data_IF_289224571050
#
_entry.id   IF_289224571050
#
_cell.length_a   1.000
_cell.length_b   1.000
_cell.length_c   1.000
_cell.angle_alpha   90.00
_cell.angle_beta   90.00
_cell.angle_gamma   90.00
#
_symmetry.space_group_name_H-M   'P 1'
#
loop_
_entity.id
_entity.type
_entity.pdbx_description
1 polymer ?
#
# COMPACT_ATOMS: atom_id res chain seq x y z
N UNK A 1 16.83 4.30 23.79
CA UNK A 1 15.63 4.17 22.08
C UNK A 1 15.49 5.38 21.98
N UNK A 2 15.90 5.90 20.89
CA UNK A 2 15.36 7.52 20.49
C UNK A 2 13.84 7.43 19.86
N UNK A 3 13.29 8.48 20.26
CA UNK A 3 11.77 8.77 20.12
C UNK A 3 11.19 8.39 18.89
N UNK A 4 10.24 7.63 18.06
CA UNK A 4 10.03 8.02 17.21
C UNK A 4 8.86 8.67 16.86
N UNK A 5 9.14 9.89 15.91
CA UNK A 5 8.69 10.98 15.83
C UNK A 5 8.17 11.38 14.51
N UNK A 6 9.01 10.81 13.78
CA UNK A 6 8.93 11.37 12.40
C UNK A 6 8.36 10.56 11.62
N UNK A 7 7.29 11.16 10.46
CA UNK A 7 6.83 10.24 9.13
C UNK A 7 7.24 8.90 8.92
N UNK A 8 7.01 8.06 8.57
CA UNK A 8 7.45 7.29 7.45
C UNK A 8 7.23 7.52 5.82
N UNK A 9 8.81 7.26 5.56
CA UNK A 9 9.12 7.52 4.00
C UNK A 9 8.69 6.41 3.59
N UNK A 10 8.99 7.13 1.60
CA UNK A 10 7.79 6.40 0.82
C UNK A 10 8.67 5.13 0.86
N UNK A 11 9.66 4.54 1.00
CA UNK A 11 10.61 3.37 1.11
C UNK A 11 10.51 2.93 1.99
N UNK A 12 9.77 3.20 3.19
CA UNK A 12 9.38 2.59 4.57
C UNK A 12 8.50 2.04 4.09
N UNK A 13 7.30 3.18 3.33
CA UNK A 13 6.11 2.40 3.53
C UNK A 13 5.89 1.11 2.08
N UNK A 14 6.69 1.45 1.13
CA UNK A 14 6.76 0.25 0.30
C UNK A 14 7.36 -1.32 0.97
N UNK A 15 8.42 -0.89 1.68
CA UNK A 15 8.76 -2.10 2.33
C UNK A 15 7.86 -2.84 3.20
N UNK A 16 7.14 -2.13 4.52
CA UNK A 16 6.23 -2.53 4.72
C UNK A 16 4.92 -3.09 3.83
N UNK A 17 4.62 -2.54 2.98
CA UNK A 17 3.46 -2.94 1.76
C UNK A 17 4.32 -4.56 1.22
N UNK A 18 5.38 -4.83 0.81
CA UNK A 18 5.70 -5.76 0.28
C UNK A 18 5.92 -7.15 1.43
N UNK A 19 6.39 -6.73 2.79
CA UNK A 19 6.15 -7.61 3.65
C UNK A 19 4.70 -8.37 4.12
N UNK A 20 3.37 -7.81 3.97
CA UNK A 20 2.38 -7.39 4.02
C UNK A 20 2.42 -6.72 4.97
N UNK A 21 2.96 -5.88 6.21
CA UNK A 21 2.64 -5.45 7.36
C UNK A 21 1.70 -3.96 6.96
N UNK A 22 0.35 -4.38 6.75
CA UNK A 22 0.02 -2.86 6.32
C UNK A 22 -0.95 -3.56 7.74
N UNK A 23 -2.14 -2.07 8.40
CA UNK A 23 -3.06 -2.01 8.97
C UNK A 23 -4.49 -1.85 8.07
N UNK A 24 -4.99 -2.67 8.55
CA UNK A 24 -6.73 -2.73 7.92
C UNK A 24 -7.17 -3.24 8.98
N UNK A 25 -9.07 -2.37 8.82
CA UNK A 25 -9.71 -2.45 9.65
C UNK A 25 -10.76 -4.43 9.63
N UNK A 26 -10.41 -5.23 10.09
CA UNK A 26 -11.58 -6.21 9.76
C UNK A 26 -12.82 -6.22 10.20
N UNK A 27 -13.31 -4.82 11.36
CA UNK A 27 -14.61 -4.56 10.98
C UNK A 27 -15.53 -4.01 9.67
N UNK A 28 -14.65 -3.35 9.13
CA UNK A 28 -15.14 -2.82 7.74
C UNK A 28 -15.62 -3.71 6.94
N UNK A 29 -14.88 -5.12 6.96
CA UNK A 29 -14.86 -5.82 5.60
C UNK A 29 -16.26 -6.59 6.38
N UNK A 30 -16.22 -6.99 7.62
CA UNK A 30 -17.34 -7.37 8.49
C UNK A 30 -18.85 -6.66 8.25
N UNK A 31 -18.68 -5.60 8.51
CA UNK A 31 -19.38 -4.67 7.85
C UNK A 31 -20.67 -4.45 6.92
N UNK A 32 -19.33 -4.63 5.87
CA UNK A 32 -19.38 -4.64 4.58
C UNK A 32 -20.60 -5.89 3.88
N UNK A 33 -19.86 -7.28 4.32
CA UNK A 33 -20.16 -8.85 4.38
C UNK A 33 -21.64 -8.60 4.47
N UNK A 34 -21.73 -7.98 5.59
CA UNK A 34 -23.24 -8.17 6.71
C UNK A 34 -24.19 -7.24 6.11
N UNK A 35 -23.65 -6.11 5.56
CA UNK A 35 -25.03 -5.48 4.70
C UNK A 35 -25.25 -5.53 2.90
N UNK A 36 -24.22 -6.82 2.78
CA UNK A 36 -24.14 -7.55 1.43
C UNK A 36 -25.47 -8.31 1.80
N UNK A 37 -25.10 -9.40 2.54
CA UNK A 37 -25.98 -10.27 3.11
C UNK A 37 -27.58 -9.75 3.54
N UNK A 38 -27.57 -8.53 4.24
CA UNK A 38 -29.16 -8.15 4.91
C UNK A 38 -29.15 -7.65 3.35
N UNK A 39 -28.73 -6.97 2.26
CA UNK A 39 -29.84 -6.82 1.36
C UNK A 39 -29.92 -7.78 0.42
N UNK A 40 -28.94 -8.73 0.09
CA UNK A 40 -29.48 -10.31 -0.52
C UNK A 40 -30.79 -10.67 -0.12
N UNK A 41 -30.47 -10.74 1.48
CA UNK A 41 -31.99 -11.51 1.99
C UNK A 41 -33.09 -10.38 2.14
N UNK A 42 -33.19 -9.45 2.03
CA UNK A 42 -34.17 -8.16 2.27
C UNK A 42 -34.99 -8.57 0.67
N UNK A 43 -33.81 -8.92 -0.27
CA UNK A 43 -34.47 -8.70 -1.78
C UNK A 43 -35.02 -9.83 -2.34
N UNK A 44 -34.57 -11.04 -1.51
CA UNK A 44 -34.50 -12.59 -2.63
C UNK A 44 -35.13 -13.21 -0.91
N UNK A 45 -35.18 -12.84 0.32
CA UNK A 45 -34.98 -14.04 1.22
C UNK A 45 -36.65 -14.65 1.26
N UNK A 46 -37.78 -13.84 0.92
CA UNK A 46 -39.05 -14.94 0.76
C UNK A 46 -38.88 -15.52 -0.72
N UNK A 47 -38.51 -15.44 -1.63
CA UNK A 47 -38.31 -15.96 -3.06
C UNK A 47 -37.57 -17.47 -2.50
N UNK A 48 -35.93 -17.35 -1.87
CA UNK A 48 -35.68 -18.16 -1.16
C UNK A 48 -36.17 -19.18 -0.09
N UNK A 49 -37.06 -18.59 0.57
CA UNK A 49 -37.74 -19.56 1.28
C UNK A 49 -38.77 -19.83 0.87
N UNK A 50 -39.61 -19.33 -0.38
CA UNK A 50 -40.65 -20.72 -0.83
C UNK A 50 -39.82 -21.65 -1.92
N UNK A 51 -38.92 -21.48 -2.34
CA UNK A 51 -37.71 -22.81 -2.81
C UNK A 51 -37.35 -23.67 -1.76
N UNK A 52 -36.69 -23.45 -0.84
CA UNK A 52 -36.91 -24.32 0.02
C UNK A 52 -37.54 -25.21 1.01
N UNK A 53 -39.02 -24.65 0.82
CA UNK A 53 -40.30 -25.06 1.13
C UNK A 53 -40.47 -25.76 0.01
N UNK A 54 -40.53 -25.38 -1.49
CA UNK A 54 -40.56 -26.60 -2.65
C UNK A 54 -39.56 -27.54 -2.37
N UNK A 55 -38.53 -27.34 -2.21
CA UNK A 55 -36.94 -28.60 -1.81
C UNK A 55 -37.88 -29.58 -1.19
N UNK A 56 -38.55 -29.21 0.43
CA UNK A 56 -38.81 -30.08 1.27
C UNK A 56 -40.19 -30.78 0.49
N UNK A 57 -40.90 -30.25 0.15
CA UNK A 57 -42.24 -30.26 -0.30
C UNK A 57 -42.39 -31.78 -1.57
N UNK A 58 -41.21 -31.52 -2.84
CA UNK A 58 -40.83 -31.96 -4.00
C UNK A 58 -39.93 -33.26 -2.84
N UNK A 59 -39.47 -33.69 -1.50
CA UNK A 59 -38.98 -34.35 -1.44
C UNK A 59 -40.13 -35.70 -0.57
N UNK A 60 -40.82 -34.65 0.07
CA UNK A 60 -41.91 -36.13 0.62
C UNK A 60 -43.00 -36.39 -0.43
N UNK A 61 -42.98 -35.84 -1.66
CA UNK A 61 -43.51 -36.33 -2.50
C UNK A 61 -43.21 -37.18 -3.28
N UNK A 62 -41.64 -37.30 -3.02
CA UNK A 62 -40.94 -38.80 -3.87
C UNK A 62 -40.52 -39.85 -2.99
N UNK A 63 -40.97 -39.80 -1.89
CA UNK A 63 -40.92 -40.92 -1.04
C UNK A 63 -41.51 -42.02 -1.37
N UNK A 64 -42.81 -41.65 -2.41
CA UNK A 64 -43.82 -42.83 -3.12
C UNK A 64 -43.34 -43.21 -4.41
N UNK A 65 -41.81 -42.84 -4.90
CA UNK A 65 -41.63 -43.06 -6.66
C UNK A 65 -40.17 -43.61 -6.56
N UNK A 66 -40.19 -44.14 -7.33
CA UNK A 66 -38.55 -45.21 -7.97
C UNK A 66 -37.47 -44.10 -7.82
N UNK A 67 -36.55 -44.48 -6.57
CA UNK A 67 -35.84 -44.04 -6.37
C UNK A 67 -34.54 -43.22 -7.18
N UNK A 68 -34.73 -43.55 -8.38
CA UNK A 68 -33.75 -42.94 -9.55
C UNK A 68 -34.29 -41.47 -9.89
N UNK A 69 -35.83 -41.73 -10.05
CA UNK A 69 -36.90 -40.68 -10.01
C UNK A 69 -36.61 -39.94 -9.03
N UNK A 70 -37.05 -39.66 -7.80
CA UNK A 70 -36.68 -39.08 -6.79
C UNK A 70 -35.82 -38.31 -6.94
N UNK A 71 -34.16 -39.03 -6.65
CA UNK A 71 -33.18 -38.52 -6.45
C UNK A 71 -33.14 -37.44 -7.48
N UNK A 72 -33.13 -37.83 -8.48
CA UNK A 72 -32.88 -36.50 -10.17
C UNK A 72 -33.61 -35.63 -9.76
N UNK A 73 -34.70 -35.31 -9.35
CA UNK A 73 -36.08 -34.26 -9.14
C UNK A 73 -35.40 -33.84 -7.87
N UNK A 74 -34.99 -34.01 -6.71
CA UNK A 74 -34.40 -33.66 -5.58
C UNK A 74 -32.92 -32.66 -5.97
N UNK A 75 -32.15 -33.43 -6.71
CA UNK A 75 -30.84 -32.91 -7.16
C UNK A 75 -31.05 -31.96 -7.84
N UNK A 76 -31.96 -32.09 -8.85
CA UNK A 76 -32.77 -30.57 -9.80
C UNK A 76 -32.92 -29.54 -8.80
N UNK A 77 -33.39 -29.57 -8.03
CA UNK A 77 -34.26 -28.57 -7.00
C UNK A 77 -33.58 -28.03 -5.90
N UNK A 78 -32.16 -28.57 -5.55
CA UNK A 78 -30.44 -28.54 -4.79
C UNK A 78 -29.75 -27.89 -5.71
N UNK A 79 -29.76 -28.27 -6.97
CA UNK A 79 -28.88 -27.48 -7.82
C UNK A 79 -29.33 -26.22 -8.06
N UNK A 80 -30.77 -25.94 -8.33
CA UNK A 80 -31.78 -24.68 -8.64
C UNK A 80 -31.47 -23.61 -7.45
N UNK A 81 -31.69 -24.08 -6.17
CA UNK A 81 -31.48 -22.90 -5.09
C UNK A 81 -29.81 -22.89 -5.14
N UNK A 82 -28.95 -23.62 -5.31
CA UNK A 82 -27.54 -23.38 -5.11
C UNK A 82 -27.23 -22.14 -6.48
N UNK A 83 -27.66 -22.70 -7.83
CA UNK A 83 -27.44 -21.44 -8.62
C UNK A 83 -28.11 -20.08 -8.67
N UNK A 84 -29.34 -20.37 -8.01
CA UNK A 84 -30.08 -19.10 -7.80
C UNK A 84 -29.61 -17.95 -6.77
N UNK A 85 -29.22 -18.63 -5.77
CA UNK A 85 -28.62 -18.22 -4.22
C UNK A 85 -27.48 -18.34 -3.68
N UNK A 86 -27.07 -19.49 -3.94
CA UNK A 86 -25.69 -19.53 -3.05
C UNK A 86 -24.72 -19.21 -4.03
N UNK A 87 -24.26 -19.60 -5.77
CA UNK A 87 -23.83 -18.96 -5.84
C UNK A 87 -23.11 -17.68 -6.22
N UNK A 88 -24.65 -17.14 -6.67
CA UNK A 88 -24.43 -15.20 -6.65
C UNK A 88 -23.95 -14.67 -5.34
N UNK A 89 -24.96 -14.99 -4.08
CA UNK A 89 -24.32 -14.64 -3.27
C UNK A 89 -22.80 -14.75 -2.63
N UNK A 90 -22.40 -15.84 -2.64
CA UNK A 90 -21.02 -16.01 -2.56
C UNK A 90 -20.06 -15.49 -3.09
N UNK A 91 -20.25 -14.96 -4.57
CA UNK A 91 -19.84 -14.40 -5.42
C UNK A 91 -19.57 -12.81 -5.36
N UNK A 92 -21.12 -12.47 -4.75
CA UNK A 92 -20.95 -10.75 -4.48
C UNK A 92 -19.81 -10.68 -3.01
N UNK A 93 -20.26 -11.74 -2.11
CA UNK A 93 -19.50 -11.60 -0.76
C UNK A 93 -17.40 -11.68 -0.84
N UNK A 94 -17.73 -12.52 -1.90
CA UNK A 94 -16.25 -12.40 -2.58
C UNK A 94 -15.99 -11.18 -3.05
N UNK A 95 -16.49 -10.71 -4.30
CA UNK A 95 -16.12 -9.59 -4.85
C UNK A 95 -16.29 -8.34 -3.77
N UNK A 96 -17.08 -8.16 -2.86
CA UNK A 96 -17.12 -7.43 -2.00
C UNK A 96 -16.26 -7.31 -0.88
N UNK A 97 -15.69 -8.39 -0.33
CA UNK A 97 -14.75 -8.60 0.28
C UNK A 97 -13.39 -8.13 -0.17
N UNK A 98 -13.14 -8.54 -1.47
CA UNK A 98 -11.80 -8.37 -2.05
C UNK A 98 -12.13 -6.68 -2.38
N UNK A 99 -12.69 -5.86 -2.81
CA UNK A 99 -13.06 -4.48 -3.30
C UNK A 99 -12.96 -3.84 -1.99
N UNK A 100 -13.17 -4.06 -0.49
CA UNK A 100 -13.65 -3.56 0.83
C UNK A 100 -11.68 -3.73 1.02
N UNK A 101 -11.32 -4.60 1.15
CA UNK A 101 -9.35 -4.88 1.19
C UNK A 101 -8.87 -4.37 0.53
N UNK A 102 -9.11 -3.98 -1.14
CA UNK A 102 -8.08 -3.49 -1.92
C UNK A 102 -8.35 -1.82 -1.64
N UNK A 103 -9.60 -1.36 -1.26
CA UNK A 103 -9.58 0.17 -1.02
C UNK A 103 -9.38 0.59 -0.22
N UNK A 104 -8.88 -0.49 1.19
CA UNK A 104 -8.35 0.03 2.61
C UNK A 104 -6.72 -0.15 2.53
N UNK A 105 -6.41 -0.79 2.08
CA UNK A 105 -4.53 -1.30 2.04
C UNK A 105 -4.01 -0.97 0.34
N UNK A 106 -4.69 -0.80 -0.59
CA UNK A 106 -4.22 -1.17 -1.97
C UNK A 106 -4.16 -2.55 -2.49
N UNK A 107 -4.09 -2.67 -3.92
CA UNK A 107 -3.19 -3.68 -4.11
C UNK A 107 -1.80 -4.17 -3.72
N UNK A 108 -1.72 -5.43 -2.67
CA UNK A 108 -0.89 -5.75 -2.77
C UNK A 108 -0.29 -7.25 -2.52
N UNK A 109 0.48 -7.65 -3.29
CA UNK A 109 1.55 -9.36 -3.69
C UNK A 109 2.35 -9.32 -2.45
N UNK A 110 2.39 -9.35 -1.38
CA UNK A 110 3.01 -9.87 -0.24
C UNK A 110 3.28 -11.10 0.26
N UNK A 111 4.45 -11.98 -1.06
CA UNK A 111 4.69 -13.55 -0.78
C UNK A 111 4.94 -13.83 -0.37
N UNK A 112 6.21 -12.52 0.68
CA UNK A 112 6.83 -13.17 1.73
C UNK A 112 6.31 -13.29 2.68
N UNK A 113 4.93 -13.00 3.30
CA UNK A 113 4.06 -13.26 4.25
C UNK A 113 3.61 -14.74 4.04
N UNK A 114 3.62 -15.34 3.20
CA UNK A 114 3.30 -17.05 2.89
C UNK A 114 4.26 -17.72 2.94
N UNK A 115 5.66 -17.50 2.87
CA UNK A 115 6.39 -18.14 3.04
C UNK A 115 6.25 -19.03 4.71
N UNK A 116 6.76 -19.83 5.34
CA UNK A 116 7.02 -20.49 6.57
C UNK A 116 7.88 -20.31 7.15
N UNK A 117 7.42 -19.61 8.67
CA UNK A 117 8.79 -19.42 9.36
C UNK A 117 8.61 -19.72 10.54
N UNK A 118 9.47 -20.47 11.07
CA UNK A 118 9.55 -21.21 12.45
C UNK A 118 9.27 -20.16 13.52
N UNK A 119 9.27 -18.57 13.41
CA UNK A 119 8.73 -17.89 14.26
C UNK A 119 7.23 -17.46 14.22
N UNK A 120 6.63 -18.11 13.23
CA UNK A 120 5.06 -17.98 13.32
C UNK A 120 4.57 -19.36 13.90
N UNK A 121 5.27 -20.18 14.09
CA UNK A 121 5.08 -21.24 14.63
C UNK A 121 5.25 -21.48 16.11
N UNK A 122 5.86 -20.59 16.44
CA UNK A 122 6.62 -20.17 18.44
C UNK A 122 5.66 -20.35 19.04
N UNK A 123 4.97 -21.36 20.10
CA UNK A 123 4.26 -21.54 21.15
C UNK A 123 4.26 -19.87 21.60
N UNK A 124 5.99 -19.70 22.30
CA UNK A 124 6.37 -18.53 23.15
C UNK A 124 5.60 -17.25 22.50
N UNK A 125 5.93 -16.97 21.68
CA UNK A 125 5.94 -15.85 20.65
C UNK A 125 3.74 -16.17 20.63
N UNK A 126 3.57 -16.66 20.32
CA UNK A 126 1.97 -17.23 20.71
C UNK A 126 1.17 -16.61 21.63
N UNK A 127 1.67 -17.37 22.65
CA UNK A 127 1.60 -16.77 24.36
C UNK A 127 1.56 -15.55 24.48
N UNK A 128 2.59 -14.95 23.98
CA UNK A 128 3.06 -13.25 24.35
C UNK A 128 2.12 -12.41 23.56
N UNK A 129 1.65 -13.36 22.37
CA UNK A 129 0.67 -12.32 21.71
C UNK A 129 -0.98 -12.14 22.54
N UNK A 130 -0.97 -13.68 22.26
CA UNK A 130 -2.46 -13.86 23.07
C UNK A 130 -2.78 -12.63 24.43
N UNK A 131 -1.49 -12.39 25.26
CA UNK A 131 -2.05 -11.96 26.64
C UNK A 131 -1.04 -9.96 26.27
N UNK A 132 -1.16 -9.90 25.06
CA UNK A 132 -0.81 -8.80 24.86
C UNK A 132 -1.88 -7.42 24.87
N UNK A 133 -1.16 -5.96 25.07
CA UNK A 133 -2.15 -5.18 25.07
C UNK A 133 -3.43 -4.93 24.14
N UNK A 134 -2.88 -5.55 22.64
CA UNK A 134 -3.81 -5.73 21.71
C UNK A 134 -4.99 -6.58 21.71
N UNK A 135 -4.52 -7.52 22.36
CA UNK A 135 -5.69 -8.91 22.35
C UNK A 135 -6.61 -8.64 23.23
N UNK A 136 -6.36 -8.17 25.19
CA UNK A 136 -7.12 -6.62 25.35
C UNK A 136 -7.86 -6.28 25.03
N UNK A 137 -7.42 -5.23 23.95
CA UNK A 137 -8.53 -4.27 23.01
C UNK A 137 -9.08 -4.89 22.29
N UNK A 138 -8.60 -6.17 21.71
CA UNK A 138 -9.88 -6.87 20.93
C UNK A 138 -10.75 -7.80 21.62
N UNK A 139 -10.48 -8.00 22.60
CA UNK A 139 -11.33 -8.29 23.39
C UNK A 139 -12.82 -7.63 24.24
N UNK A 140 -12.05 -6.47 24.38
CA UNK A 140 -13.09 -5.03 25.08
C UNK A 140 -13.99 -4.74 23.78
N UNK A 141 -13.23 -4.50 22.99
CA UNK A 141 -14.34 -4.43 21.39
C UNK A 141 -14.70 -5.52 21.78
N UNK A 142 -15.18 -7.06 21.70
CA UNK A 142 -16.12 -7.89 21.47
C UNK A 142 -16.88 -7.57 22.63
N UNK A 143 -16.95 -7.59 23.78
CA UNK A 143 -17.17 -7.32 24.91
C UNK A 143 -18.41 -6.01 24.66
N UNK A 144 -17.87 -4.68 23.75
CA UNK A 144 -18.54 -3.81 23.39
C UNK A 144 -19.80 -4.45 22.45
N UNK A 145 -19.48 -4.77 21.51
CA UNK A 145 -20.17 -5.46 20.17
C UNK A 145 -21.43 -6.14 21.19
N UNK A 146 -20.58 -7.09 21.96
CA UNK A 146 -22.13 -7.99 22.63
C UNK A 146 -22.97 -7.09 23.60
N UNK A 147 -22.64 -6.40 23.80
CA UNK A 147 -23.23 -5.26 24.78
C UNK A 147 -24.28 -4.73 23.87
N UNK A 148 -24.03 -3.61 22.48
CA UNK A 148 -24.49 -3.55 21.96
C UNK A 148 -25.96 -4.15 21.42
N UNK A 149 -25.46 -5.55 21.05
CA UNK A 149 -26.30 -6.47 20.59
C UNK A 149 -27.49 -6.53 21.92
N UNK A 150 -27.21 -7.10 22.60
CA UNK A 150 -27.88 -6.93 23.89
C UNK A 150 -28.93 -6.48 24.77
N UNK A 151 -28.59 -4.85 24.31
CA UNK A 151 -29.69 -3.58 24.57
C UNK A 151 -30.73 -3.88 23.01
N UNK A 152 -29.82 -3.65 22.32
CA UNK A 152 -31.12 -3.82 20.32
C UNK A 152 -31.97 -4.91 21.31
N UNK A 153 -31.69 -6.20 21.65
CA UNK A 153 -32.45 -6.94 22.02
C UNK A 153 -33.53 -6.62 23.16
N UNK A 154 -32.56 -6.01 24.15
CA UNK A 154 -33.76 -5.79 25.10
C UNK A 154 -34.64 -4.56 24.95
N UNK A 155 -34.43 -3.54 23.90
CA UNK A 155 -34.95 -2.45 23.76
C UNK A 155 -36.21 -2.74 22.72
N UNK A 156 -36.18 -4.04 21.97
CA UNK A 156 -37.14 -4.42 20.72
C UNK A 156 -37.96 -5.25 21.70
N UNK A 157 -37.49 -6.50 22.74
CA UNK A 157 -38.45 -7.31 23.69
C UNK A 157 -39.06 -6.55 24.28
N UNK A 158 -38.88 -4.95 24.90
CA UNK A 158 -39.62 -4.23 25.78
C UNK A 158 -40.51 -3.58 24.84
N UNK A 159 -39.98 -3.01 23.58
CA UNK A 159 -41.46 -1.97 22.43
C UNK A 159 -41.99 -3.03 22.16
N UNK A 160 -41.89 -4.63 21.74
CA UNK A 160 -42.83 -5.26 21.24
C UNK A 160 -43.39 -6.36 22.24
N UNK A 161 -43.24 -6.07 23.43
CA UNK A 161 -43.90 -7.02 24.51
C UNK A 161 -45.22 -7.35 24.76
N UNK A 162 -45.90 -6.15 24.47
CA UNK A 162 -47.35 -6.96 24.04
C UNK A 162 -48.06 -7.37 23.06
N UNK A 163 -47.04 -7.35 21.74
CA UNK A 163 -46.97 -8.45 20.45
C UNK A 163 -46.55 -9.58 20.53
N UNK A 164 -45.85 -10.04 21.28
CA UNK A 164 -45.22 -10.87 21.60
C UNK A 164 -46.46 -11.59 23.03
N UNK A 165 -46.89 -11.39 23.39
CA UNK A 165 -47.94 -11.96 24.51
C UNK A 165 -49.37 -12.26 23.50
N UNK A 166 -49.47 -11.49 22.69
CA UNK A 166 -50.34 -12.14 21.19
C UNK A 166 -50.08 -13.24 20.46
N UNK A 167 -48.90 -13.79 20.46
CA UNK A 167 -48.45 -14.89 19.54
C UNK A 167 -49.41 -17.02 19.78
N UNK A 168 -49.87 -16.24 21.17
CA UNK A 168 -50.67 -17.97 21.52
C UNK A 168 -51.81 -18.06 20.08
N UNK A 169 -52.25 -16.69 19.78
CA UNK A 169 -53.43 -17.20 18.87
C UNK A 169 -52.97 -17.18 17.39
N UNK A 170 -51.96 -17.24 17.17
CA UNK A 170 -51.09 -17.37 15.68
C UNK A 170 -51.16 -19.17 14.91
N UNK A 171 -51.37 -19.01 13.67
CA UNK A 171 -51.14 -20.59 13.03
C UNK A 171 -49.46 -20.80 12.73
N UNK A 172 -49.21 -21.46 12.19
CA UNK A 172 -47.87 -21.93 12.11
C UNK A 172 -47.01 -20.47 11.12
N UNK A 173 -48.18 -20.87 10.09
CA UNK A 173 -47.29 -19.54 8.93
C UNK A 173 -47.56 -17.95 9.26
N UNK A 174 -48.56 -17.64 10.28
CA UNK A 174 -48.69 -16.28 10.74
C UNK A 174 -47.17 -16.40 11.77
N UNK A 175 -46.78 -17.14 12.79
CA UNK A 175 -45.96 -17.52 13.75
C UNK A 175 -44.59 -17.09 12.95
N UNK A 176 -44.30 -17.75 11.59
CA UNK A 176 -43.26 -17.55 11.09
C UNK A 176 -42.50 -16.23 10.22
N UNK A 177 -43.86 -15.78 10.05
CA UNK A 177 -43.61 -14.02 9.29
C UNK A 177 -43.07 -13.68 10.51
N UNK A 178 -43.91 -13.45 11.36
CA UNK A 178 -43.73 -12.41 12.53
C UNK A 178 -42.63 -13.19 12.90
N UNK A 179 -41.88 -14.22 13.39
CA UNK A 179 -40.09 -14.09 13.72
C UNK A 179 -39.47 -14.13 12.91
N UNK A 180 -39.51 -13.96 11.46
CA UNK A 180 -39.50 -13.74 10.27
C UNK A 180 -39.16 -12.05 9.88
N UNK A 181 -39.85 -11.34 10.47
CA UNK A 181 -40.00 -9.38 10.91
C UNK A 181 -39.22 -9.27 12.20
N UNK A 182 -38.81 -9.83 13.30
CA UNK A 182 -38.33 -9.64 14.46
C UNK A 182 -36.52 -9.84 14.22
N UNK A 183 -36.89 -10.59 13.18
CA UNK A 183 -35.06 -11.58 13.24
C UNK A 183 -34.68 -10.23 11.89
N UNK A 184 -35.33 -9.84 11.13
CA UNK A 184 -35.08 -8.55 10.21
C UNK A 184 -34.55 -7.29 10.98
N UNK A 185 -35.58 -7.11 12.06
CA UNK A 185 -35.54 -5.92 12.58
C UNK A 185 -34.86 -5.41 13.22
N UNK A 186 -34.35 -6.99 14.19
CA UNK A 186 -32.80 -7.30 15.36
C UNK A 186 -31.94 -6.99 13.97
N UNK A 187 -31.61 -7.54 12.75
CA UNK A 187 -30.58 -7.41 12.26
C UNK A 187 -30.35 -6.33 11.49
N UNK A 188 -31.59 -5.33 11.19
CA UNK A 188 -31.68 -3.91 10.83
C UNK A 188 -30.67 -3.50 11.88
N UNK A 189 -31.26 -3.44 13.13
CA UNK A 189 -30.74 -2.81 14.38
C UNK A 189 -28.94 -2.79 14.37
N UNK A 190 -28.87 -4.37 14.29
CA UNK A 190 -27.15 -4.40 14.55
C UNK A 190 -26.18 -4.38 13.44
N UNK A 191 -27.00 -4.03 12.58
CA UNK A 191 -25.79 -3.87 11.19
C UNK A 191 -26.14 -2.26 10.87
N UNK A 192 -26.91 -1.23 12.02
CA UNK A 192 -26.80 -0.12 11.70
C UNK A 192 -25.59 0.25 12.92
N UNK A 193 -25.46 -0.26 14.15
CA UNK A 193 -24.82 -0.87 15.60
C UNK A 193 -23.48 -0.83 14.29
N UNK A 194 -23.57 -1.66 14.18
CA UNK A 194 -22.20 -2.34 13.78
C UNK A 194 -21.48 -1.52 12.64
N UNK A 195 -22.09 -0.60 11.39
CA UNK A 195 -21.73 0.58 10.37
C UNK A 195 -21.30 1.27 11.44
N UNK A 196 -21.61 1.85 12.65
CA UNK A 196 -20.97 3.29 13.37
C UNK A 196 -19.97 2.70 14.18
N UNK A 197 -20.00 1.57 14.30
CA UNK A 197 -18.42 1.60 14.88
C UNK A 197 -17.38 0.56 13.99
N UNK A 198 -18.00 0.04 12.97
CA UNK A 198 -16.80 0.03 12.00
C UNK A 198 -16.20 1.15 11.63
N UNK A 199 -16.54 2.53 11.47
CA UNK A 199 -16.33 3.85 10.82
C UNK A 199 -15.06 4.55 11.99
N UNK A 200 -15.67 4.00 12.94
CA UNK A 200 -14.61 4.71 14.57
C UNK A 200 -13.38 3.72 14.64
N UNK A 201 -13.56 2.36 14.40
CA UNK A 201 -12.65 0.94 14.35
C UNK A 201 -11.47 1.77 12.96
N UNK A 202 -12.16 1.85 12.03
CA UNK A 202 -11.37 2.11 10.75
C UNK A 202 -10.38 3.25 11.28
N UNK A 203 -11.08 4.23 11.28
CA UNK A 203 -10.29 5.57 12.00
C UNK A 203 -9.09 5.34 12.82
N UNK A 204 -9.58 4.33 14.21
CA UNK A 204 -8.37 3.88 15.14
C UNK A 204 -7.27 3.27 14.53
N UNK A 205 -7.66 2.18 13.49
CA UNK A 205 -6.19 1.03 13.21
C UNK A 205 -5.63 2.29 11.83
N UNK A 206 -6.21 2.68 11.56
CA UNK A 206 -5.54 4.17 10.69
C UNK A 206 -4.20 4.51 11.76
N UNK A 207 -5.09 5.18 12.42
CA UNK A 207 -4.06 5.99 13.71
C UNK A 207 -3.12 5.24 14.10
N UNK A 208 -3.11 4.18 14.38
CA UNK A 208 -2.61 3.26 15.64
C UNK A 208 -1.42 2.63 14.88
N UNK A 209 -1.91 2.25 13.38
CA UNK A 209 -1.44 1.73 12.49
C UNK A 209 -0.16 2.91 11.80
N UNK A 210 -0.38 4.12 11.35
CA UNK A 210 0.45 5.11 11.17
C UNK A 210 1.75 5.93 12.09
N UNK A 211 0.96 5.39 13.55
CA UNK A 211 2.08 5.61 14.87
C UNK A 211 2.75 4.67 14.96
N UNK A 212 2.63 2.93 14.68
CA UNK A 212 3.60 2.05 14.36
C UNK A 212 4.68 2.40 13.48
N UNK A 213 4.35 2.85 12.18
CA UNK A 213 5.10 3.28 11.18
C UNK A 213 6.54 4.52 11.30
N UNK A 214 5.84 4.99 12.09
CA UNK A 214 6.88 6.40 12.83
C UNK A 214 8.51 5.59 13.01
N UNK A 215 9.17 6.88 12.16
CA UNK A 215 10.91 6.53 12.38
C UNK A 215 11.42 7.33 12.99
N UNK A 216 12.72 7.27 13.65
CA UNK A 216 13.22 8.20 14.35
C UNK A 216 13.82 8.85 13.72
N UNK A 217 14.57 9.94 13.84
CA UNK A 217 15.65 10.71 13.29
C UNK A 217 16.55 10.41 12.59
N UNK A 218 17.15 8.91 13.37
CA UNK A 218 18.31 8.60 12.82
C UNK A 218 17.82 7.43 11.91
N UNK A 219 16.77 6.88 11.71
CA UNK A 219 16.74 5.79 11.22
C UNK A 219 15.92 6.58 9.74
N UNK A 220 15.50 8.28 9.44
CA UNK A 220 15.25 8.36 8.60
C UNK A 220 16.64 8.85 7.94
N UNK A 221 17.75 9.62 9.03
CA UNK A 221 19.06 9.66 8.19
C UNK A 221 19.36 8.79 7.46
N UNK A 222 19.48 7.41 8.00
CA UNK A 222 20.21 6.37 7.33
C UNK A 222 19.59 5.99 6.18
N UNK A 223 18.12 5.77 6.44
CA UNK A 223 17.51 5.73 4.86
C UNK A 223 17.78 6.50 3.99
N UNK A 224 18.09 7.98 3.94
CA UNK A 224 18.19 8.90 3.06
C UNK A 224 19.69 8.82 2.37
N UNK A 225 20.78 8.24 3.61
CA UNK A 225 21.66 7.79 3.06
C UNK A 225 22.22 6.39 1.96
N UNK A 226 20.96 5.73 2.68
CA UNK A 226 20.78 4.29 1.69
C UNK A 226 20.47 4.31 0.40
N UNK A 227 19.83 5.41 0.29
CA UNK A 227 18.77 5.80 -1.13
C UNK A 227 19.51 6.75 -1.82
N UNK A 228 19.80 7.86 -1.11
CA UNK A 228 20.76 9.17 -1.87
C UNK A 228 22.30 8.70 -2.04
N UNK A 229 22.65 8.00 -1.38
CA UNK A 229 24.18 7.71 -1.02
C UNK A 229 24.59 9.30 0.01
N UNK A 230 25.65 8.52 0.58
CA UNK A 230 26.53 9.57 1.67
C UNK A 230 26.97 11.11 1.10
N UNK A 231 26.07 11.69 1.28
CA UNK A 231 26.33 13.37 1.12
C UNK A 231 28.24 13.80 1.17
N UNK A 232 28.68 12.49 2.09
CA UNK A 232 30.61 13.60 2.10
C UNK A 232 30.85 12.74 1.31
N UNK A 233 30.57 11.31 0.91
CA UNK A 233 31.19 10.64 -0.36
C UNK A 233 30.90 11.10 -1.39
N UNK A 234 29.77 11.76 -1.70
CA UNK A 234 29.67 12.43 -3.22
C UNK A 234 30.19 14.08 -3.02
N UNK A 235 30.45 14.83 -2.07
CA UNK A 235 31.14 16.06 -1.92
C UNK A 235 32.99 15.39 -1.99
N UNK A 236 33.57 14.33 -1.50
CA UNK A 236 34.82 13.91 -1.64
C UNK A 236 35.16 13.81 -3.27
N UNK A 237 33.90 12.56 -3.76
CA UNK A 237 34.19 12.52 -5.27
C UNK A 237 34.41 13.62 -5.97
N UNK A 238 33.30 14.41 -5.50
CA UNK A 238 33.61 15.78 -6.62
C UNK A 238 34.80 16.49 -6.57
N UNK A 239 35.32 16.59 -5.06
CA UNK A 239 36.37 17.04 -5.13
C UNK A 239 37.57 16.43 -5.64
N UNK A 240 37.75 14.99 -5.17
CA UNK A 240 38.97 14.58 -6.48
C UNK A 240 38.60 14.18 -7.84
N UNK A 241 37.58 14.80 -8.34
CA UNK A 241 37.09 15.09 -9.72
C UNK A 241 37.67 16.45 -10.17
N UNK A 242 37.73 17.56 -9.10
CA UNK A 242 38.08 18.64 -9.83
C UNK A 242 39.41 18.78 -9.29
N UNK A 243 40.60 18.19 -8.50
CA UNK A 243 41.64 18.17 -8.38
C UNK A 243 42.38 17.20 -9.44
N UNK A 244 41.52 16.20 -10.01
CA UNK A 244 42.10 15.34 -11.21
C UNK A 244 41.74 16.61 -12.43
N UNK A 245 41.17 16.46 -12.49
CA UNK A 245 40.36 18.20 -13.66
C UNK A 245 41.46 19.17 -13.80
N UNK A 246 42.31 20.07 -12.25
CA UNK A 246 42.81 20.62 -12.06
C UNK A 246 44.85 20.04 -12.61
N UNK A 247 44.76 19.32 -11.84
CA UNK A 247 46.03 18.95 -12.38
C UNK A 247 45.92 18.27 -13.60
N UNK A 248 45.08 17.64 -14.08
CA UNK A 248 45.43 17.38 -16.17
C UNK A 248 45.52 18.76 -16.51
N UNK A 249 44.94 19.25 -16.44
CA UNK A 249 44.81 21.01 -16.90
C UNK A 249 46.04 22.08 -16.68
N UNK A 250 46.77 21.55 -15.32
CA UNK A 250 48.03 22.18 -15.26
C UNK A 250 49.42 21.89 -16.11
N UNK A 251 49.38 20.18 -16.93
CA UNK A 251 50.27 19.84 -17.24
C UNK A 251 50.08 20.40 -18.63
N UNK A 252 48.59 19.94 -18.88
CA UNK A 252 48.51 20.37 -20.45
C UNK A 252 49.11 21.82 -20.74
N UNK A 253 48.82 23.14 -19.72
CA UNK A 253 49.09 24.24 -20.01
C UNK A 253 51.02 24.12 -20.08
N UNK A 254 51.44 23.27 -18.83
CA UNK A 254 52.59 23.60 -18.66
C UNK A 254 53.55 22.91 -20.06
N UNK A 255 52.86 22.27 -20.75
CA UNK A 255 53.43 21.48 -22.33
C UNK A 255 53.08 22.23 -23.37
N UNK A 256 51.99 23.16 -23.26
CA UNK A 256 51.93 24.18 -24.37
C UNK A 256 52.98 24.84 -24.74
N UNK A 257 52.93 25.72 -25.59
CA UNK A 257 53.90 26.30 -26.20
C UNK A 257 53.60 27.90 -26.31
N UNK A 258 52.55 27.80 -26.30
CA UNK A 258 51.81 29.77 -26.35
C UNK A 258 50.31 29.46 -26.24
N UNK A 259 49.46 30.27 -25.88
CA UNK A 259 47.72 30.67 -25.34
C UNK A 259 47.75 31.46 -26.35
N UNK A 260 46.50 31.37 -26.91
CA UNK A 260 45.27 32.24 -27.75
C UNK A 260 43.90 32.18 -27.05
N UNK A 261 43.91 33.39 -26.76
CA UNK A 261 43.44 34.09 -25.69
C UNK A 261 41.98 35.35 -26.86
N UNK A 262 40.87 34.90 -26.53
CA UNK A 262 39.90 35.72 -26.36
C UNK A 262 39.20 36.39 -24.64
N UNK A 263 40.41 37.52 -24.55
CA UNK A 263 40.27 38.50 -23.00
C UNK A 263 39.52 37.55 -22.08
N UNK A 264 37.86 37.51 -22.47
CA UNK A 264 36.98 36.89 -21.44
C UNK A 264 36.31 36.43 -21.50
N UNK A 265 36.73 35.06 -22.36
CA UNK A 265 35.68 34.36 -23.12
C UNK A 265 36.24 32.89 -23.28
N UNK A 266 37.21 32.53 -23.96
CA UNK A 266 38.09 31.24 -24.36
C UNK A 266 39.59 31.70 -24.18
N UNK A 267 40.47 30.79 -24.13
CA UNK A 267 41.84 29.88 -24.39
C UNK A 267 41.88 28.77 -24.45
N UNK A 268 42.85 28.71 -25.09
CA UNK A 268 42.91 28.10 -25.88
C UNK A 268 44.89 27.72 -26.01
N UNK A 269 45.17 26.07 -25.38
CA UNK A 269 46.77 26.05 -24.98
C UNK A 269 46.90 25.18 -26.59
N UNK A 270 47.99 25.67 -27.30
CA UNK A 270 48.42 25.09 -28.44
C UNK A 270 49.92 24.25 -27.99
N UNK A 271 50.22 23.21 -28.70
CA UNK A 271 51.81 22.44 -28.54
C UNK A 271 52.25 22.48 -30.06
N UNK A 272 53.39 23.13 -30.01
CA UNK A 272 53.80 23.28 -31.09
C UNK A 272 55.41 22.89 -31.09
N UNK A 273 56.28 22.23 -31.73
CA UNK A 273 57.74 21.73 -31.52
C UNK A 273 58.16 21.42 -33.26
N UNK A 274 59.24 22.33 -33.21
CA UNK A 274 60.10 22.05 -34.33
C UNK A 274 60.62 20.80 -34.66
N UNK A 275 60.39 20.44 -35.84
CA UNK A 275 60.74 18.47 -36.04
C UNK A 275 59.93 17.56 -35.27
N UNK A 276 59.03 17.48 -34.55
CA UNK A 276 58.07 16.87 -33.37
C UNK A 276 56.18 16.59 -34.17
N UNK A 277 56.07 17.89 -34.50
CA UNK A 277 54.82 18.00 -34.98
C UNK A 277 54.87 18.54 -36.44
N UNK A 278 53.84 18.05 -37.24
CA UNK A 278 53.56 18.71 -38.48
C UNK A 278 53.11 20.28 -38.55
N UNK A 279 52.00 20.43 -37.36
CA UNK A 279 51.35 21.11 -37.18
C UNK A 279 50.60 21.82 -35.76
N UNK A 280 50.66 23.09 -35.68
CA UNK A 280 50.28 23.40 -34.38
C UNK A 280 49.45 22.32 -33.54
N UNK A 281 49.29 21.64 -32.38
CA UNK A 281 48.04 20.85 -32.02
C UNK A 281 47.16 21.52 -30.91
N UNK A 282 46.46 21.65 -30.58
CA UNK A 282 45.38 21.97 -29.78
C UNK A 282 45.07 21.14 -28.52
N UNK A 283 46.11 21.23 -27.62
CA UNK A 283 46.10 20.62 -26.27
C UNK A 283 45.12 20.43 -25.36
N UNK A 284 44.81 21.68 -25.30
CA UNK A 284 43.48 22.03 -24.05
C UNK A 284 42.78 23.28 -24.69
N UNK A 285 41.53 23.37 -24.34
CA UNK A 285 40.65 24.48 -24.47
C UNK A 285 39.82 24.55 -23.26
N UNK A 286 39.61 25.99 -23.03
CA UNK A 286 38.92 26.54 -21.86
C UNK A 286 37.70 27.77 -22.29
N UNK A 287 36.07 27.82 -21.54
CA UNK A 287 35.57 29.01 -21.59
C UNK A 287 35.13 29.71 -20.65
N UNK A 288 34.89 30.87 -20.55
CA UNK A 288 34.47 31.84 -19.42
C UNK A 288 35.55 31.34 -18.00
N UNK A 289 34.94 31.08 -17.06
CA UNK A 289 35.46 30.69 -16.21
C UNK A 289 36.70 29.72 -16.11
N UNK A 290 36.72 28.70 -16.57
CA UNK A 290 38.11 27.99 -17.31
C UNK A 290 39.27 28.86 -17.79
N UNK A 291 38.59 29.45 -19.09
CA UNK A 291 39.59 30.32 -19.92
C UNK A 291 40.37 31.38 -18.55
N UNK A 292 39.98 32.02 -17.60
CA UNK A 292 40.31 32.86 -17.06
C UNK A 292 41.63 31.97 -16.08
N UNK A 293 41.45 30.12 -15.81
CA UNK A 293 41.80 30.36 -15.16
C UNK A 293 43.13 29.00 -15.72
N UNK A 294 43.17 28.70 -17.02
CA UNK A 294 44.38 28.79 -17.99
C UNK A 294 45.15 30.04 -18.01
N UNK A 295 44.76 31.24 -18.13
CA UNK A 295 45.31 32.28 -18.36
C UNK A 295 46.35 32.39 -16.85
N UNK A 296 45.29 32.66 -15.73
CA UNK A 296 46.58 32.33 -14.77
C UNK A 296 47.58 31.55 -14.65
N UNK A 297 47.20 30.14 -14.67
CA UNK A 297 47.92 29.52 -14.39
C UNK A 297 49.38 29.39 -15.89
N UNK A 298 48.95 29.89 -16.83
CA UNK A 298 50.22 30.20 -17.91
C UNK A 298 51.22 31.07 -17.64
N UNK A 299 50.50 32.46 -17.09
CA UNK A 299 51.13 33.23 -16.09
C UNK A 299 51.87 32.95 -15.05
N UNK A 300 51.87 31.70 -14.44
CA UNK A 300 52.37 31.06 -13.00
C UNK A 300 53.51 30.33 -13.72
N UNK A 301 53.23 29.71 -15.13
CA UNK A 301 54.50 29.02 -15.79
C UNK A 301 55.22 29.23 -16.77
N UNK A 302 55.08 30.50 -17.08
CA UNK A 302 55.92 32.04 -18.14
C UNK A 302 55.83 31.44 -19.85
N UNK A 303 54.10 30.65 -19.61
CA UNK A 303 53.70 30.79 -20.63
C UNK A 303 53.46 31.81 -21.67
N UNK A 304 53.81 32.13 -22.99
CA UNK A 304 53.45 33.24 -23.67
C UNK A 304 51.80 33.09 -23.88
N UNK A 305 51.23 34.39 -23.56
CA UNK A 305 49.83 34.55 -24.08
C UNK A 305 49.23 35.61 -24.76
N UNK A 306 48.68 35.13 -25.93
CA UNK A 306 49.02 35.94 -27.18
C UNK A 306 47.15 36.40 -27.20
N UNK A 307 46.91 37.73 -27.63
CA UNK A 307 45.13 37.87 -27.76
C UNK A 307 45.10 38.13 -29.21
N UNK A 308 43.89 36.83 -29.79
CA UNK A 308 43.81 36.91 -31.16
C UNK A 308 42.16 36.59 -30.69
N UNK A 309 41.44 37.52 -30.87
CA UNK A 309 40.11 37.05 -30.72
C UNK A 309 39.27 36.02 -32.43
N UNK A 310 39.82 36.59 -33.69
CA UNK A 310 39.71 36.00 -34.92
C UNK A 310 39.97 34.56 -34.52
N UNK A 311 41.58 34.00 -33.97
CA UNK A 311 41.78 32.91 -34.06
C UNK A 311 41.10 32.48 -33.01
N UNK A 312 41.65 32.51 -31.64
CA UNK A 312 40.74 32.05 -30.58
C UNK A 312 39.09 31.15 -31.46
N UNK A 313 38.20 32.07 -31.56
CA UNK A 313 36.95 31.73 -31.99
C UNK A 313 37.09 30.68 -33.26
N UNK A 314 38.18 30.58 -34.07
CA UNK A 314 37.93 29.57 -34.86
C UNK A 314 38.42 28.14 -34.67
N UNK A 315 39.66 28.20 -33.68
CA UNK A 315 39.61 27.05 -33.41
C UNK A 315 38.90 26.52 -32.31
N UNK A 316 38.14 27.42 -31.36
CA UNK A 316 37.27 26.70 -30.53
C UNK A 316 36.17 26.18 -31.11
N UNK A 317 35.44 26.41 -32.37
CA UNK A 317 34.78 25.96 -33.12
C UNK A 317 35.24 24.55 -34.25
N UNK A 318 36.13 24.76 -34.69
CA UNK A 318 37.09 23.15 -35.40
C UNK A 318 37.18 22.03 -34.21
#
# INVERSE_FOLDING_TARGET
MSEKTEKPTPKKLRDLKKKGDVTKSEEVMAAVQSLILFSFFSLYGMSFFVDIVGLVNTTIDSLNRPFLYAIREILGAVLNIFLLYILPISLIVFVGTVTTGVSQIGFIFAVEKIKPSAQKISVKNNLKNIFSVKSIFELLKSVFKLVIIVLIFYFMGHSYANEFANFTGLNAYQALVVVAFFVFLLWKGVLFGYLLFSVFDFWFQKHEGLKKMKMSKDEVKREAKDTDGNPEIKGERRRLHSEIQSGSLANNIKKSTVIVKNPTHIAICLYYKLGETPLPLVIETGKDAKALQIIKLAELYDIPVIEDIPLARTLYKN
#
